data_IF_485035393798
#
_entry.id   IF_485035393798
#
_cell.length_a   1.000
_cell.length_b   1.000
_cell.length_c   1.000
_cell.angle_alpha   90.00
_cell.angle_beta   90.00
_cell.angle_gamma   90.00
#
_symmetry.space_group_name_H-M   'P 1'
#
loop_
_entity.id
_entity.type
_entity.pdbx_description
1 polymer ?
#
# COMPACT_ATOMS: atom_id res chain seq x y z
N UNK A 1 -5.20 13.00 -3.42
CA UNK A 1 -4.80 11.97 -3.99
C UNK A 1 -4.67 10.26 -4.07
N UNK A 2 -4.76 9.63 -5.00
CA UNK A 2 -4.75 8.38 -5.11
C UNK A 2 -3.60 7.75 -5.29
N UNK A 3 -2.98 6.97 -4.01
CA UNK A 3 -1.53 6.01 -4.47
C UNK A 3 -1.86 4.63 -4.01
N UNK A 4 -1.29 3.77 -4.63
CA UNK A 4 -1.35 2.26 -4.21
C UNK A 4 -0.43 1.26 -4.63
N UNK A 5 0.05 0.71 -3.44
CA UNK A 5 1.54 0.13 -3.75
C UNK A 5 1.27 -1.86 -3.90
N UNK A 6 1.69 -2.64 -4.19
CA UNK A 6 1.97 -4.26 -4.65
C UNK A 6 2.66 -4.43 -4.03
N UNK A 7 2.71 -5.63 -2.99
CA UNK A 7 3.90 -6.49 -2.38
C UNK A 7 3.81 -7.74 -2.55
N UNK A 8 4.50 -8.93 -2.77
CA UNK A 8 4.93 -9.96 -2.53
C UNK A 8 5.03 -10.57 -0.82
N UNK A 9 3.99 -11.02 -0.16
CA UNK A 9 4.46 -11.05 1.15
C UNK A 9 3.97 -12.91 1.35
N UNK A 10 5.20 -13.59 1.74
CA UNK A 10 4.28 -14.93 2.42
C UNK A 10 3.99 -15.91 0.72
N UNK A 11 4.21 -15.49 -0.42
CA UNK A 11 3.40 -15.74 -1.42
C UNK A 11 1.96 -15.47 -1.99
N UNK A 12 1.49 -14.33 -1.19
CA UNK A 12 0.40 -13.57 -1.03
C UNK A 12 0.71 -12.57 -1.78
N UNK A 13 -0.16 -11.84 -2.42
CA UNK A 13 -0.38 -10.18 -2.98
C UNK A 13 -0.76 -9.40 -1.96
N UNK A 14 0.11 -8.29 -1.41
CA UNK A 14 -0.34 -7.67 -0.57
C UNK A 14 -0.72 -5.91 -1.01
N UNK A 15 -1.85 -5.76 -1.22
CA UNK A 15 -1.82 -4.59 -2.16
C UNK A 15 -2.73 -3.29 -1.12
N UNK A 16 -1.92 -2.16 -0.87
CA UNK A 16 -2.50 -1.01 0.05
C UNK A 16 -2.57 0.23 -0.89
N UNK A 17 -3.96 0.65 -0.78
CA UNK A 17 -4.35 1.98 -1.59
C UNK A 17 -4.81 2.85 -0.56
N UNK A 18 -3.88 4.08 -0.82
CA UNK A 18 -4.85 5.31 0.22
C UNK A 18 -5.63 6.25 -0.30
N UNK A 19 -6.54 6.62 -0.03
CA UNK A 19 -7.22 7.82 -0.36
C UNK A 19 -7.54 8.91 0.27
N UNK A 20 -6.90 9.73 -0.04
CA UNK A 20 -7.55 11.17 0.64
C UNK A 20 -9.05 11.94 0.27
N UNK A 21 -9.24 12.22 2.13
CA UNK A 21 -10.80 13.01 1.58
C UNK A 21 -10.45 14.36 2.17
N UNK A 22 -10.70 15.47 1.10
CA UNK A 22 -10.77 16.55 1.35
C UNK A 22 -11.60 17.23 2.27
N UNK A 23 -12.98 16.92 2.57
CA UNK A 23 -13.49 17.23 3.73
C UNK A 23 -12.95 17.60 4.70
N UNK A 24 -13.02 16.19 5.08
CA UNK A 24 -12.48 15.47 6.61
C UNK A 24 -10.80 15.81 6.91
N UNK A 25 -9.92 15.93 5.57
CA UNK A 25 -8.32 16.36 5.86
C UNK A 25 -7.87 15.16 6.15
N UNK A 26 -8.36 13.79 5.91
CA UNK A 26 -7.79 12.35 6.12
C UNK A 26 -7.51 11.70 5.34
N UNK A 27 -6.95 10.57 5.67
CA UNK A 27 -6.53 9.79 4.33
C UNK A 27 -7.26 8.22 5.43
N UNK A 28 -8.02 7.52 3.95
CA UNK A 28 -8.76 5.97 4.38
C UNK A 28 -7.63 5.28 3.80
N UNK A 29 -7.23 3.77 4.31
CA UNK A 29 -6.19 3.23 3.71
C UNK A 29 -7.26 1.41 3.34
N UNK A 30 -7.23 1.02 1.97
CA UNK A 30 -7.72 -0.07 1.99
C UNK A 30 -6.49 -1.24 1.55
N UNK A 31 -6.52 -2.16 2.43
CA UNK A 31 -5.62 -3.38 2.22
C UNK A 31 -6.29 -4.47 2.27
N UNK A 32 -5.75 -4.97 0.52
CA UNK A 32 -6.29 -5.94 0.06
C UNK A 32 -5.44 -7.40 -0.40
N UNK A 33 -5.70 -8.50 0.52
CA UNK A 33 -4.90 -9.38 0.04
C UNK A 33 -5.44 -10.37 -0.71
N UNK A 34 -5.12 -10.68 -1.79
CA UNK A 34 -5.03 -12.17 -2.90
C UNK A 34 -3.93 -13.07 -2.53
N UNK A 35 -4.60 -14.01 -1.49
CA UNK A 35 -3.90 -15.06 -1.03
C UNK A 35 -4.01 -16.25 -1.89
N UNK A 36 -2.67 -17.08 -2.08
CA UNK A 36 -2.43 -18.15 -2.84
C UNK A 36 -3.49 -19.39 -2.90
N UNK A 37 -4.02 -19.41 -1.66
CA UNK A 37 -4.45 -20.14 -1.32
C UNK A 37 -6.43 -20.36 -2.23
N UNK A 38 -6.51 -18.80 -2.73
CA UNK A 38 -7.75 -18.55 -3.38
C UNK A 38 -8.86 -17.70 -2.44
N UNK A 39 -8.21 -17.33 -1.31
CA UNK A 39 -9.15 -16.73 -0.62
C UNK A 39 -8.83 -15.28 -0.61
N UNK A 40 -9.67 -14.38 -0.47
CA UNK A 40 -9.47 -12.76 -0.90
C UNK A 40 -10.25 -12.17 0.42
N UNK A 41 -8.95 -10.87 0.96
CA UNK A 41 -9.25 -10.36 2.21
C UNK A 41 -9.20 -8.69 1.53
N UNK A 42 -10.41 -8.37 1.95
CA UNK A 42 -10.12 -6.73 2.10
C UNK A 42 -10.35 -6.04 3.62
N UNK A 43 -9.78 -5.25 3.96
CA UNK A 43 -9.76 -4.51 5.18
C UNK A 43 -9.53 -3.27 5.13
N UNK A 44 -10.34 -2.34 5.74
CA UNK A 44 -10.16 -0.75 5.22
C UNK A 44 -9.83 0.18 6.78
N UNK A 45 -9.09 0.61 6.81
CA UNK A 45 -8.14 1.26 7.95
C UNK A 45 -8.24 2.92 7.86
N UNK A 46 -8.64 3.58 8.88
CA UNK A 46 -8.58 5.22 9.13
C UNK A 46 -9.19 5.01 10.86
N UNK A 47 -9.29 6.76 10.50
CA UNK A 47 -8.36 7.51 9.89
C UNK A 47 -6.73 7.79 10.18
N UNK A 48 -6.28 8.20 9.13
CA UNK A 48 -4.68 8.15 9.24
C UNK A 48 -4.40 9.53 8.52
N UNK A 49 -3.64 10.25 9.49
CA UNK A 49 -3.59 11.91 9.39
C UNK A 49 -3.41 12.33 7.79
N UNK A 50 -3.10 13.53 7.69
CA UNK A 50 -2.47 14.19 6.67
C UNK A 50 -1.34 14.14 6.18
N UNK A 51 -0.25 14.19 7.32
CA UNK A 51 1.23 14.26 7.31
C UNK A 51 1.70 12.65 6.77
N UNK A 52 0.81 11.44 7.77
CA UNK A 52 1.34 10.26 7.55
C UNK A 52 0.98 9.54 6.55
N UNK A 53 -0.39 10.18 5.25
CA UNK A 53 -0.92 9.39 4.59
C UNK A 53 0.02 10.63 3.36
N UNK A 54 0.68 11.88 3.13
CA UNK A 54 1.38 12.16 2.63
C UNK A 54 2.43 11.76 2.39
N UNK A 55 3.12 10.99 3.20
CA UNK A 55 4.47 11.13 3.66
C UNK A 55 4.45 9.21 3.16
N UNK A 56 3.16 8.17 3.25
CA UNK A 56 3.08 7.20 2.28
C UNK A 56 3.15 7.49 0.56
N UNK A 57 2.05 7.96 0.28
CA UNK A 57 1.89 8.44 -0.86
C UNK A 57 3.27 9.04 -1.56
N UNK A 58 3.69 10.42 -1.05
CA UNK A 58 5.28 10.32 -1.55
C UNK A 58 6.08 9.25 -1.54
N UNK A 59 6.35 8.43 -0.56
CA UNK A 59 7.30 6.56 -1.11
C UNK A 59 6.91 6.22 -2.04
N UNK A 60 5.13 5.88 -1.99
CA UNK A 60 4.98 5.15 -3.00
C UNK A 60 5.43 5.83 -4.61
N UNK A 61 5.15 7.09 -4.57
CA UNK A 61 5.61 8.09 -5.83
C UNK A 61 6.81 8.04 -6.55
N UNK A 62 7.90 7.13 -5.89
CA UNK A 62 9.49 7.18 -5.80
C UNK A 62 9.10 5.91 -6.82
N UNK A 63 8.61 5.00 -6.84
CA UNK A 63 8.75 3.10 -7.85
C UNK A 63 7.80 3.98 -9.03
N UNK A 64 8.48 3.83 -9.87
CA UNK A 64 7.97 3.95 -11.30
C UNK A 64 6.72 2.82 -11.73
N UNK A 65 6.80 1.40 -10.73
CA UNK A 65 6.01 0.95 -11.10
C UNK A 65 5.42 0.07 -9.60
N UNK A 66 4.61 0.83 -8.95
CA UNK A 66 4.22 0.59 -7.58
C UNK A 66 3.26 -0.25 -7.38
N UNK A 67 2.28 -0.88 -8.57
CA UNK A 67 1.65 -2.23 -9.09
C UNK A 67 2.36 -3.84 -9.30
N UNK A 68 3.45 -3.66 -9.37
CA UNK A 68 4.41 -4.45 -9.39
C UNK A 68 5.01 -5.59 -8.24
N UNK A 69 4.39 -6.45 -7.55
CA UNK A 69 4.46 -7.29 -6.47
C UNK A 69 5.64 -7.68 -6.30
N UNK A 70 6.43 -7.69 -7.55
CA UNK A 70 8.05 -8.51 -7.33
C UNK A 70 8.80 -7.15 -7.40
N UNK A 71 8.41 -6.08 -7.15
CA UNK A 71 9.56 -5.16 -6.93
C UNK A 71 10.09 -4.96 -5.77
N UNK A 72 11.82 -5.01 -5.77
CA UNK A 72 12.46 -4.21 -4.65
C UNK A 72 13.13 -3.22 -4.91
N UNK A 73 12.43 -1.95 -5.17
CA UNK A 73 13.44 -0.59 -5.43
C UNK A 73 13.57 -0.09 -3.57
N UNK A 74 14.11 0.56 -3.94
CA UNK A 74 14.36 1.50 -2.03
C UNK A 74 13.16 1.55 -1.76
N UNK A 75 12.16 1.96 -2.61
CA UNK A 75 10.46 2.72 -2.34
C UNK A 75 9.88 1.15 -1.21
N UNK A 76 10.04 0.25 -2.38
CA UNK A 76 9.05 -1.07 -1.82
C UNK A 76 9.73 -1.95 -0.64
N UNK A 77 11.06 -1.61 -0.58
CA UNK A 77 11.96 -2.10 0.47
C UNK A 77 11.59 -1.34 1.68
N UNK A 78 11.70 0.06 1.87
CA UNK A 78 11.01 0.85 2.43
C UNK A 78 9.57 0.98 3.30
N UNK A 79 8.71 0.12 2.42
CA UNK A 79 7.01 0.61 2.60
C UNK A 79 7.12 -0.79 3.46
N UNK A 80 7.39 -2.42 2.71
CA UNK A 80 7.34 -3.05 3.07
C UNK A 80 8.36 -4.45 4.19
N UNK A 81 9.49 -3.43 3.91
CA UNK A 81 10.62 -3.52 5.57
C UNK A 81 11.41 -5.33 4.60
N UNK A 82 11.00 -6.42 5.71
CA UNK A 82 11.98 -7.18 5.38
C UNK A 82 10.55 -8.39 4.90
N UNK A 83 9.23 -7.88 5.03
CA UNK A 83 7.95 -8.79 4.82
C UNK A 83 8.05 -9.07 2.88
N UNK A 84 8.88 -8.77 2.16
CA UNK A 84 8.56 -9.09 0.98
C UNK A 84 9.50 -10.37 0.22
N UNK A 85 9.43 -11.10 -0.12
CA UNK A 85 10.22 -12.39 -0.91
C UNK A 85 11.00 -11.97 -1.75
#
# INVERSE_FOLDING_TARGET
MVASISGSIQGDECIESYFFCQHCGVYTVEVYWDMFSGDEKASVHGPVSKAEGDAQVELIGQCSRPWDKKCRCPAHLSYFGESLD
#
